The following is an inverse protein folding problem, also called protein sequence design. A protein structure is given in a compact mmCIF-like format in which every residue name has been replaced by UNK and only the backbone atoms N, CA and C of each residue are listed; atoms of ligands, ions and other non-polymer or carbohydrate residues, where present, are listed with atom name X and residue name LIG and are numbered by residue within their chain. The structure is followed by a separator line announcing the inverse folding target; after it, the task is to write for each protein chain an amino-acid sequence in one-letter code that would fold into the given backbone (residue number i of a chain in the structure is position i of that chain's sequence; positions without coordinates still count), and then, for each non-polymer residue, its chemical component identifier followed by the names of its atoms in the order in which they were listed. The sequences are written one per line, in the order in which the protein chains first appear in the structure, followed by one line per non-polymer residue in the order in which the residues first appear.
data_IF_212133149513
#
_entry.id   IF_212133149513
#
_cell.length_a   1.000
_cell.length_b   1.000
_cell.length_c   1.000
_cell.angle_alpha   90.00
_cell.angle_beta   90.00
_cell.angle_gamma   90.00
#
_symmetry.space_group_name_H-M   'P 1'
#
loop_
_entity.id
_entity.type
_entity.pdbx_description
1 polymer ?
#
# COMPACT_ATOMS: atom_id res chain seq x y z
N UNK A 1 17.46 -17.52 11.81
CA UNK A 1 18.39 -18.55 10.70
C UNK A 1 19.04 -17.75 9.51
N UNK A 2 19.57 -16.78 9.30
CA UNK A 2 20.16 -15.92 8.23
C UNK A 2 20.74 -16.98 7.16
N UNK A 3 19.93 -17.15 6.30
CA UNK A 3 20.51 -18.40 5.10
C UNK A 3 21.13 -17.15 3.85
N UNK A 4 22.21 -17.51 3.75
CA UNK A 4 22.95 -16.81 2.79
C UNK A 4 22.87 -18.15 2.13
N UNK A 5 23.02 -17.24 0.71
CA UNK A 5 22.97 -18.92 -0.67
C UNK A 5 24.18 -18.60 -0.78
N UNK A 6 24.76 -19.82 -0.52
CA UNK A 6 26.02 -20.58 -1.57
C UNK A 6 26.18 -19.86 -2.44
N UNK A 7 27.88 -19.65 -2.38
CA UNK A 7 28.09 -19.20 -3.78
C UNK A 7 27.78 -20.12 -5.05
N UNK A 8 28.42 -21.53 -4.91
CA UNK A 8 28.33 -22.16 -5.81
C UNK A 8 27.05 -22.34 -6.44
N UNK A 9 25.82 -21.72 -5.20
CA UNK A 9 24.75 -22.10 -5.76
C UNK A 9 24.12 -21.03 -7.03
N UNK A 10 24.53 -19.51 -6.42
CA UNK A 10 24.51 -18.61 -7.27
C UNK A 10 25.48 -18.58 -8.65
N UNK A 11 26.21 -19.08 -8.71
CA UNK A 11 27.28 -19.23 -9.81
C UNK A 11 26.25 -20.04 -10.79
N UNK A 12 25.73 -21.05 -10.42
CA UNK A 12 24.83 -22.03 -11.57
C UNK A 12 23.69 -21.08 -11.79
N UNK A 13 22.95 -20.50 -10.89
CA UNK A 13 21.69 -19.83 -11.33
C UNK A 13 22.23 -19.08 -12.54
N UNK A 14 23.18 -18.14 -12.06
CA UNK A 14 23.66 -17.00 -13.26
C UNK A 14 24.33 -17.59 -14.53
N UNK A 15 24.58 -19.50 -14.44
CA UNK A 15 24.78 -19.65 -15.83
C UNK A 15 24.02 -20.35 -16.62
N UNK A 16 22.85 -20.76 -15.25
CA UNK A 16 21.40 -21.06 -16.26
C UNK A 16 21.15 -19.99 -16.87
N UNK A 17 20.84 -19.10 -16.55
CA UNK A 17 19.64 -17.59 -16.54
C UNK A 17 20.74 -17.03 -18.07
N UNK A 18 21.82 -16.89 -18.24
CA UNK A 18 23.18 -16.28 -18.86
C UNK A 18 22.30 -16.36 -20.39
N UNK A 19 21.97 -17.13 -21.00
CA UNK A 19 21.11 -17.11 -22.20
C UNK A 19 19.87 -16.20 -22.67
N UNK A 20 18.89 -15.65 -21.75
CA UNK A 20 18.33 -15.12 -21.54
C UNK A 20 18.51 -13.75 -21.16
N UNK A 21 19.35 -13.35 -20.73
CA UNK A 21 20.32 -11.89 -19.70
C UNK A 21 22.01 -12.34 -19.62
N UNK A 22 22.14 -11.95 -20.71
CA UNK A 22 23.59 -12.21 -20.93
C UNK A 22 24.57 -11.26 -20.29
N UNK A 23 23.72 -10.11 -19.16
CA UNK A 23 24.55 -9.02 -18.66
C UNK A 23 24.34 -9.50 -17.02
N UNK A 24 24.07 -10.76 -16.56
CA UNK A 24 23.57 -11.08 -15.34
C UNK A 24 24.97 -11.93 -14.44
N UNK A 25 24.98 -10.84 -13.34
CA UNK A 25 26.06 -11.12 -12.80
C UNK A 25 25.17 -11.90 -11.22
N UNK A 26 26.24 -12.68 -10.41
CA UNK A 26 25.61 -12.69 -9.12
C UNK A 26 25.21 -11.88 -8.13
N UNK A 27 25.82 -10.56 -8.43
CA UNK A 27 25.05 -9.56 -7.30
C UNK A 27 23.88 -9.32 -7.84
N UNK A 28 23.71 -8.74 -9.30
CA UNK A 28 22.23 -8.39 -10.01
C UNK A 28 21.31 -9.64 -9.51
N UNK A 29 21.85 -10.83 -9.66
CA UNK A 29 20.57 -11.87 -9.38
C UNK A 29 20.19 -11.82 -7.81
N UNK A 30 21.27 -11.35 -7.16
CA UNK A 30 20.63 -10.90 -5.63
C UNK A 30 19.78 -10.29 -5.45
N UNK A 31 20.38 -8.65 -5.71
CA UNK A 31 19.47 -7.42 -6.33
C UNK A 31 18.15 -8.08 -6.35
N UNK A 32 18.08 -8.79 -7.53
CA UNK A 32 16.61 -9.45 -7.94
C UNK A 32 15.83 -10.36 -7.03
N UNK A 33 16.71 -10.83 -6.65
CA UNK A 33 16.00 -11.77 -5.48
C UNK A 33 15.25 -11.13 -4.34
N UNK A 34 16.25 -10.56 -3.57
CA UNK A 34 15.97 -9.41 -2.51
C UNK A 34 14.78 -8.05 -2.82
N UNK A 35 14.79 -8.14 -4.45
CA UNK A 35 13.79 -6.93 -4.34
C UNK A 35 12.78 -7.06 -4.48
N UNK A 36 12.26 -6.80 -3.39
CA UNK A 36 10.66 -6.24 -2.54
C UNK A 36 10.15 -5.21 -3.95
N UNK A 37 9.27 -5.29 -4.27
CA UNK A 37 8.47 -4.37 -5.72
C UNK A 37 7.83 -3.13 -4.17
N UNK A 38 7.91 -1.87 -3.98
CA UNK A 38 6.91 -1.54 -3.38
C UNK A 38 5.80 -1.46 -4.05
N UNK A 39 5.13 -1.93 -3.67
CA UNK A 39 3.86 -2.11 -4.06
C UNK A 39 2.64 -0.75 -4.07
N UNK A 40 2.71 -0.46 -4.77
CA UNK A 40 2.19 1.02 -4.68
C UNK A 40 0.89 0.92 -3.90
N UNK A 41 0.72 1.61 -2.70
CA UNK A 41 -0.04 1.02 -1.94
C UNK A 41 -1.61 1.82 -2.37
N UNK A 42 -2.16 1.43 -3.65
CA UNK A 42 -3.23 1.56 -3.77
C UNK A 42 -4.44 1.62 -2.42
N UNK A 43 -4.31 3.36 -2.13
CA UNK A 43 -4.79 3.81 -1.25
C UNK A 43 -6.85 3.26 -1.72
N UNK A 44 -7.50 2.18 -0.65
CA UNK A 44 -8.77 1.84 -0.75
C UNK A 44 -9.77 3.37 -0.50
N UNK A 45 -11.02 3.45 -1.42
CA UNK A 45 -11.73 4.31 -0.94
C UNK A 45 -12.75 4.19 -0.50
N UNK A 46 -13.51 4.90 0.57
CA UNK A 46 -14.85 4.49 1.32
C UNK A 46 -15.68 5.39 -0.15
N UNK A 47 -17.48 5.06 0.02
CA UNK A 47 -18.20 5.33 -0.09
C UNK A 47 -18.80 6.42 1.15
N UNK A 48 -19.39 7.45 1.50
CA UNK A 48 -20.16 7.96 2.57
C UNK A 48 -21.11 7.02 3.30
N UNK A 49 -21.46 5.75 2.77
CA UNK A 49 -22.23 5.12 3.62
C UNK A 49 -21.20 3.94 3.94
N UNK A 50 -20.52 3.84 3.43
CA UNK A 50 -19.89 2.86 3.94
C UNK A 50 -18.62 3.04 5.17
N UNK A 51 -18.62 4.60 4.95
CA UNK A 51 -17.86 4.98 5.70
C UNK A 51 -18.19 5.58 7.44
N UNK A 52 -19.83 5.86 7.09
CA UNK A 52 -20.98 5.79 8.32
C UNK A 52 -21.26 4.81 8.73
N UNK A 53 -21.00 3.15 8.05
CA UNK A 53 -20.88 1.70 8.76
C UNK A 53 -19.82 1.61 9.63
N UNK A 54 -18.47 1.86 9.03
CA UNK A 54 -16.79 2.03 9.56
C UNK A 54 -16.62 1.97 10.94
N UNK A 55 -17.45 3.42 10.91
CA UNK A 55 -17.52 4.15 12.24
C UNK A 55 -18.71 4.09 12.66
N UNK A 56 -19.42 3.12 12.62
CA UNK A 56 -20.44 3.29 13.36
C UNK A 56 -21.46 4.42 13.69
N UNK A 57 -21.31 5.28 12.87
CA UNK A 57 -21.85 7.02 13.16
C UNK A 57 -22.70 7.11 11.91
N UNK A 58 -24.05 8.34 11.90
CA UNK A 58 -24.79 8.48 11.07
C UNK A 58 -24.45 9.19 9.69
N UNK A 59 -25.05 8.74 8.84
CA UNK A 59 -24.74 9.67 7.26
C UNK A 59 -24.76 11.21 7.20
N UNK A 60 -25.51 11.88 8.23
CA UNK A 60 -25.53 12.99 8.24
C UNK A 60 -24.01 13.38 9.37
N UNK A 61 -24.08 12.89 10.41
CA UNK A 61 -22.62 12.95 11.42
C UNK A 61 -21.17 12.91 10.44
N UNK A 62 -21.29 12.00 9.13
CA UNK A 62 -20.20 11.74 8.40
C UNK A 62 -19.87 12.87 7.46
N UNK A 63 -20.91 13.56 6.85
CA UNK A 63 -20.99 14.86 6.43
C UNK A 63 -21.08 16.00 7.60
N UNK A 64 -21.12 16.13 8.26
CA UNK A 64 -20.80 17.39 8.86
C UNK A 64 -19.35 16.93 9.41
N UNK A 65 -18.35 15.78 10.31
CA UNK A 65 -17.20 15.84 10.00
C UNK A 65 -16.80 16.18 9.15
N UNK A 66 -16.90 15.78 7.80
CA UNK A 66 -16.13 16.49 6.43
C UNK A 66 -16.43 17.69 6.25
N UNK A 67 -17.11 18.36 6.75
CA UNK A 67 -17.55 19.54 6.72
C UNK A 67 -16.88 20.94 7.43
N UNK A 68 -16.22 20.28 8.95
CA UNK A 68 -16.07 20.67 9.85
C UNK A 68 -14.11 20.60 10.00
N UNK A 69 -14.07 19.63 8.58
CA UNK A 69 -12.63 19.48 8.46
C UNK A 69 -12.19 18.12 9.27
N UNK A 70 -12.84 17.53 9.99
CA UNK A 70 -11.81 16.42 10.98
C UNK A 70 -12.00 14.81 10.21
N UNK A 71 -12.52 14.96 9.17
CA UNK A 71 -12.25 13.60 8.03
C UNK A 71 -12.11 14.34 6.41
N UNK A 72 -10.74 13.85 6.27
CA UNK A 72 -10.32 14.44 5.06
C UNK A 72 -11.34 13.37 3.84
N UNK A 73 -11.48 14.35 2.68
CA UNK A 73 -12.31 14.14 1.52
C UNK A 73 -11.86 14.32 -0.01
N UNK A 74 -12.18 13.19 -1.06
CA UNK A 74 -11.63 13.23 -2.12
C UNK A 74 -13.15 13.44 -2.72
N UNK A 75 -13.16 13.98 -4.04
CA UNK A 75 -14.05 14.04 -5.13
C UNK A 75 -13.19 13.60 -6.09
N UNK A 76 -14.18 12.23 -6.53
CA UNK A 76 -13.37 11.44 -7.96
C UNK A 76 -15.14 11.49 -8.69
N UNK A 77 -15.13 12.21 -10.12
CA UNK A 77 -15.74 12.03 -11.24
C UNK A 77 -17.37 12.32 -10.00
N UNK A 78 -17.26 13.42 -9.48
CA UNK A 78 -18.57 14.13 -8.89
C UNK A 78 -19.01 13.10 -7.45
N UNK A 79 -18.41 12.13 -7.57
CA UNK A 79 -18.79 11.14 -6.25
C UNK A 79 -17.30 11.43 -4.89
N UNK A 80 -18.55 11.73 -3.88
CA UNK A 80 -17.49 12.04 -2.53
C UNK A 80 -16.59 10.57 -2.15
N UNK A 81 -15.44 10.88 -1.58
CA UNK A 81 -15.05 9.32 -1.16
C UNK A 81 -14.03 9.98 -0.06
N UNK A 82 -14.01 8.59 0.71
CA UNK A 82 -12.99 8.98 2.34
C UNK A 82 -12.22 7.95 2.26
N UNK A 83 -10.82 8.47 2.11
CA UNK A 83 -9.74 7.39 2.42
C UNK A 83 -9.94 6.31 3.73
N UNK A 84 -9.60 5.31 3.39
CA UNK A 84 -9.26 4.34 4.38
C UNK A 84 -8.47 4.19 5.61
N UNK A 85 -7.22 5.15 5.51
CA UNK A 85 -6.22 5.60 6.26
C UNK A 85 -6.73 6.76 6.84
N UNK A 86 -7.81 7.31 6.51
CA UNK A 86 -8.56 8.47 7.58
C UNK A 86 -9.51 7.46 8.69
N UNK A 87 -10.02 6.99 7.93
CA UNK A 87 -11.30 5.82 8.96
C UNK A 87 -10.32 5.18 10.15
N UNK A 88 -8.95 4.80 9.13
CA UNK A 88 -8.23 4.21 10.51
C UNK A 88 -7.80 4.77 11.51
N UNK A 89 -7.03 6.10 10.83
CA UNK A 89 -6.57 6.39 11.95
C UNK A 89 -8.18 7.23 13.11
N UNK A 90 -8.67 7.64 12.85
CA UNK A 90 -9.86 7.59 13.55
C UNK A 90 -10.12 6.60 14.84
N UNK A 91 -10.11 5.36 13.96
CA UNK A 91 -10.55 4.04 15.14
C UNK A 91 -8.98 3.85 16.03
N UNK A 92 -8.25 4.35 15.39
CA UNK A 92 -6.92 4.06 16.73
C UNK A 92 -6.79 5.58 17.76
N UNK A 93 -7.60 5.95 17.48
CA UNK A 93 -7.60 7.46 17.98
C UNK A 93 -6.76 8.30 18.30
N UNK A 94 -6.48 8.34 16.79
CA UNK A 94 -5.54 9.71 15.90
C UNK A 94 -6.03 10.77 15.33
N UNK A 95 -6.14 12.33 15.64
CA UNK A 95 -6.76 12.84 14.29
C UNK A 95 -6.12 12.46 13.09
N UNK A 96 -7.30 12.12 12.40
CA UNK A 96 -7.17 12.36 10.69
C UNK A 96 -6.40 13.32 10.38
N UNK A 97 -5.17 12.67 9.39
CA UNK A 97 -4.32 13.70 8.86
C UNK A 97 -5.39 14.61 7.40
N UNK A 98 -5.61 15.60 7.80
CA UNK A 98 -6.22 16.62 6.16
C UNK A 98 -5.44 15.98 5.00
#
# INVERSE_FOLDING_TARGET
MESKIPESTLSMAVGMLMPYRPDLTPERLLAAIDFEPETEVVESLYTVPEAAKALSLSVPTINRMMRDGQLPKRKIRGAVRVPRSAIADILAGKEAAA
#
